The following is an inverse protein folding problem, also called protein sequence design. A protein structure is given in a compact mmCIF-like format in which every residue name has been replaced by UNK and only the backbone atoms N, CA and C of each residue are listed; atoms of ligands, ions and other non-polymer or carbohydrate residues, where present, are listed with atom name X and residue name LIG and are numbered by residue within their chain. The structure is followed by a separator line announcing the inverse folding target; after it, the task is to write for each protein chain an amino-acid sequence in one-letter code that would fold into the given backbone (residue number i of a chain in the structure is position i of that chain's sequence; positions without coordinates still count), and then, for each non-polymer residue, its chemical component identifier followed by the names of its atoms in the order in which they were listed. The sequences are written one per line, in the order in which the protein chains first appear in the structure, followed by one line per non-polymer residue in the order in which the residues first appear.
data_IF_725691975008
#
_entry.id   IF_725691975008
#
_cell.length_a   1.000
_cell.length_b   1.000
_cell.length_c   1.000
_cell.angle_alpha   90.00
_cell.angle_beta   90.00
_cell.angle_gamma   90.00
#
_symmetry.space_group_name_H-M   'P 1'
#
loop_
_entity.id
_entity.type
_entity.pdbx_description
1 polymer ?
#
# COMPACT_ATOMS: atom_id res chain seq x y z
N UNK A 1 -7.46 -8.34 -10.31
CA UNK A 1 -6.66 -7.44 -10.68
C UNK A 1 -6.09 -6.16 -9.38
N UNK A 2 -4.94 -6.39 -9.28
CA UNK A 2 -4.83 -5.87 -7.85
C UNK A 2 -4.71 -4.63 -7.67
N UNK A 3 -4.71 -3.84 -6.49
CA UNK A 3 -4.47 -2.27 -5.88
C UNK A 3 -3.33 -2.05 -5.95
N UNK A 4 -3.02 -0.66 -6.39
CA UNK A 4 -1.70 -0.06 -5.54
C UNK A 4 -2.02 1.13 -5.22
N UNK A 5 -1.43 1.77 -4.02
CA UNK A 5 -1.99 3.01 -3.40
C UNK A 5 -0.30 3.67 -3.03
N UNK A 6 -0.40 5.05 -3.11
CA UNK A 6 1.37 5.60 -3.14
C UNK A 6 1.17 6.94 -2.45
N UNK A 7 1.70 7.39 -1.18
CA UNK A 7 1.44 8.76 -0.87
C UNK A 7 3.17 9.30 -0.90
N UNK A 8 3.36 9.83 -2.15
CA UNK A 8 4.38 11.02 -2.55
C UNK A 8 4.54 12.48 -1.90
N UNK A 9 5.91 12.44 -2.24
CA UNK A 9 6.09 13.83 -1.90
C UNK A 9 6.13 14.38 -0.35
N UNK A 10 6.45 13.11 0.67
CA UNK A 10 6.28 13.64 1.89
C UNK A 10 7.01 14.41 2.35
N UNK A 11 6.46 15.49 3.23
CA UNK A 11 7.21 16.67 3.78
C UNK A 11 7.20 16.74 5.27
N UNK A 12 6.31 15.52 5.94
CA UNK A 12 6.32 15.68 7.19
C UNK A 12 6.49 14.15 7.69
N UNK A 13 6.36 14.24 9.12
CA UNK A 13 7.01 12.44 9.48
C UNK A 13 5.89 11.65 9.19
N UNK A 14 6.69 10.24 8.14
CA UNK A 14 6.08 9.41 7.48
C UNK A 14 5.43 8.17 8.65
N UNK A 15 5.67 8.59 9.55
CA UNK A 15 4.95 7.10 10.52
C UNK A 15 3.18 7.42 10.47
N UNK A 16 2.83 8.66 10.74
CA UNK A 16 1.43 8.77 10.61
C UNK A 16 0.88 8.42 9.41
N UNK A 17 1.31 8.88 8.14
CA UNK A 17 1.11 8.63 7.05
C UNK A 17 1.16 7.47 6.26
N UNK A 18 2.03 6.55 7.24
CA UNK A 18 2.31 5.01 6.81
C UNK A 18 0.90 3.86 7.21
N UNK A 19 0.48 4.95 8.51
CA UNK A 19 -0.88 3.95 8.99
C UNK A 19 -2.24 4.23 8.45
N UNK A 20 -1.95 6.12 7.89
CA UNK A 20 -3.21 6.30 6.85
C UNK A 20 -3.15 5.45 5.61
N UNK A 21 -2.07 5.26 5.20
CA UNK A 21 -1.63 4.28 3.65
C UNK A 21 -2.38 3.03 4.03
N UNK A 22 -2.18 2.00 5.08
CA UNK A 22 -2.51 0.83 5.66
C UNK A 22 -4.03 0.96 5.35
N UNK A 23 -4.82 1.76 6.28
CA UNK A 23 -6.01 1.70 6.08
C UNK A 23 -6.55 2.44 4.67
N UNK A 24 -6.53 3.06 4.32
CA UNK A 24 -6.91 3.52 2.76
C UNK A 24 -6.54 2.27 1.78
N UNK A 25 -5.77 1.67 1.87
CA UNK A 25 -5.01 0.18 1.47
C UNK A 25 -6.70 -1.21 1.65
N UNK A 26 -6.68 -1.01 2.76
CA UNK A 26 -7.49 -2.16 2.84
C UNK A 26 -8.48 -1.63 2.50
N UNK A 27 -9.28 -1.14 1.88
CA UNK A 27 -10.52 -0.51 1.34
C UNK A 27 -10.34 -0.85 0.07
N UNK A 28 -9.36 -1.01 -1.18
CA UNK A 28 -9.12 -1.57 -1.98
C UNK A 28 -9.04 -3.16 -1.77
N UNK A 29 -8.98 -3.94 -0.91
CA UNK A 29 -8.37 -5.46 -0.41
C UNK A 29 -9.08 -6.35 -1.76
N UNK A 30 -10.33 -6.05 -1.94
CA UNK A 30 -11.31 -6.91 -2.49
C UNK A 30 -10.31 -7.20 -4.01
N UNK A 31 -9.63 -5.71 -4.47
CA UNK A 31 -8.87 -6.13 -5.62
C UNK A 31 -7.66 -7.49 -5.65
N UNK A 32 -7.11 -7.42 -4.34
CA UNK A 32 -6.02 -8.31 -3.80
C UNK A 32 -6.26 -8.75 -2.51
N UNK A 33 -6.68 -10.07 -2.64
CA UNK A 33 -7.06 -10.50 -1.35
C UNK A 33 -5.85 -11.71 -1.10
N UNK A 34 -5.11 -12.06 -1.45
CA UNK A 34 -4.04 -12.96 -1.47
C UNK A 34 -3.09 -12.43 -0.23
N UNK A 35 -2.41 -11.44 -0.66
CA UNK A 35 -1.25 -10.59 0.17
C UNK A 35 -1.38 -9.14 -0.04
N UNK A 36 -1.01 -8.92 1.24
CA UNK A 36 -0.96 -7.38 1.24
C UNK A 36 0.30 -6.79 1.93
N UNK A 37 1.35 -6.08 0.88
CA UNK A 37 2.51 -5.39 0.82
C UNK A 37 2.50 -3.60 1.70
N UNK A 38 3.75 -3.45 1.84
CA UNK A 38 4.25 -2.24 2.13
C UNK A 38 5.55 -1.71 1.99
N UNK A 39 5.78 -0.90 1.47
CA UNK A 39 7.26 -0.05 1.90
C UNK A 39 6.51 0.93 2.28
N UNK A 40 7.68 2.07 2.60
CA UNK A 40 7.94 2.95 3.99
C UNK A 40 9.04 3.63 3.24
N UNK A 41 9.49 5.15 3.57
CA UNK A 41 11.02 6.04 3.24
C UNK A 41 10.69 7.17 3.98
N UNK A 42 11.61 7.60 4.14
CA UNK A 42 11.28 9.03 4.62
C UNK A 42 10.30 10.44 3.06
N UNK A 43 10.02 9.67 1.90
CA UNK A 43 9.61 10.60 1.01
C UNK A 43 8.65 9.87 0.76
N UNK A 44 8.37 8.84 0.35
CA UNK A 44 7.06 7.53 0.14
C UNK A 44 6.67 6.84 0.92
N UNK A 45 5.56 6.84 0.17
CA UNK A 45 4.67 5.33 1.27
C UNK A 45 4.35 4.28 -0.45
N UNK A 46 4.52 3.07 -0.37
CA UNK A 46 3.95 2.35 -1.53
C UNK A 46 3.19 1.00 -0.49
N UNK A 47 1.41 0.94 -1.22
CA UNK A 47 0.89 -0.47 -0.61
C UNK A 47 0.55 -0.74 -1.83
N UNK A 48 0.61 -1.67 -1.73
CA UNK A 48 -0.03 -2.97 -2.79
C UNK A 48 -1.16 -4.05 -1.88
N UNK A 49 -1.96 -4.51 -2.89
CA UNK A 49 -3.33 -5.51 -1.96
C UNK A 49 -2.79 -6.71 -3.41
N UNK A 50 -1.81 -7.69 -2.94
CA UNK A 50 -1.56 -8.85 -4.19
C UNK A 50 -2.96 -9.52 -4.68
N UNK A 51 -3.65 -9.84 -5.97
CA UNK A 51 -4.37 -11.08 -6.35
C UNK A 51 -2.77 -11.45 -7.43
N UNK A 52 -2.82 -12.82 -6.53
CA UNK A 52 -1.72 -13.78 -7.04
C UNK A 52 -2.06 -14.53 -8.56
N UNK A 53 -1.66 -14.08 -9.55
CA UNK A 53 -2.46 -15.05 -10.82
C UNK A 53 -0.89 -15.86 -11.74
N UNK A 54 0.45 -14.97 -11.00
CA UNK A 54 1.56 -15.99 -12.09
C UNK A 54 2.00 -15.68 -10.89
N UNK A 55 2.97 -17.09 -11.24
CA UNK A 55 4.03 -17.04 -9.76
C UNK A 55 3.45 -17.69 -8.45
N UNK A 56 2.31 -18.21 -8.48
CA UNK A 56 1.86 -17.91 -7.08
C UNK A 56 2.79 -19.56 -6.09
#
# INVERSE_FOLDING_TARGET
MCSILAILDVKSDPAPLRARALRLSKLQRHRGPDWSGVYSCEQAILAHERLAIVDV
#
